data_IF_945905259298
#
_entry.id   IF_945905259298
#
_cell.length_a   1.000
_cell.length_b   1.000
_cell.length_c   1.000
_cell.angle_alpha   90.00
_cell.angle_beta   90.00
_cell.angle_gamma   90.00
#
_symmetry.space_group_name_H-M   'P 1'
#
loop_
_entity.id
_entity.type
_entity.pdbx_description
1 polymer ?
#
# COMPACT_ATOMS: atom_id res chain seq x y z
N UNK A 1 9.49 6.03 26.74
CA UNK A 1 8.56 5.26 26.12
C UNK A 1 9.44 4.21 24.78
N UNK A 2 9.44 3.06 24.89
CA UNK A 2 10.48 2.66 23.48
C UNK A 2 9.70 3.13 22.58
N UNK A 3 10.51 3.28 21.00
CA UNK A 3 10.19 2.94 20.02
C UNK A 3 9.16 2.02 19.45
N UNK A 4 8.20 2.12 19.02
CA UNK A 4 7.30 1.23 18.34
C UNK A 4 7.72 0.84 17.32
N UNK A 5 8.03 -0.63 17.05
CA UNK A 5 8.90 -1.42 16.43
C UNK A 5 7.90 -1.75 15.09
N UNK A 6 8.89 -1.37 13.56
CA UNK A 6 7.61 -1.43 12.73
C UNK A 6 8.46 -2.27 11.30
N UNK A 7 7.87 -3.55 11.17
CA UNK A 7 8.04 -4.38 10.25
C UNK A 7 8.02 -3.82 8.61
N UNK A 8 8.77 -3.74 8.02
CA UNK A 8 8.37 -3.48 6.47
C UNK A 8 8.57 -4.49 5.61
N UNK A 9 7.64 -5.36 5.09
CA UNK A 9 8.01 -6.20 4.20
C UNK A 9 7.54 -5.96 2.86
N UNK A 10 9.30 -5.60 2.04
CA UNK A 10 9.55 -5.22 1.22
C UNK A 10 9.06 -6.13 -0.20
N UNK A 11 8.46 -6.51 -0.74
CA UNK A 11 7.66 -6.57 -1.99
C UNK A 11 8.16 -6.57 -3.89
N UNK A 12 9.19 -5.67 -3.34
CA UNK A 12 9.75 -5.00 -4.72
C UNK A 12 11.46 -4.64 -4.35
N UNK A 13 12.16 -4.69 -5.50
CA UNK A 13 13.31 -4.45 -5.58
C UNK A 13 13.60 -4.29 -7.29
N UNK A 14 13.36 -3.00 -7.41
CA UNK A 14 13.78 -2.27 -8.48
C UNK A 14 15.26 -2.12 -8.72
N UNK A 15 15.89 -3.04 -10.03
CA UNK A 15 17.11 -2.82 -9.49
C UNK A 15 17.67 -1.65 -11.65
N UNK A 16 16.65 -1.28 -12.14
CA UNK A 16 16.63 -0.36 -13.25
C UNK A 16 17.58 0.77 -13.13
N UNK A 17 18.91 0.84 -13.91
CA UNK A 17 19.02 2.28 -14.04
C UNK A 17 18.21 3.68 -14.00
N UNK A 18 16.87 3.67 -14.68
CA UNK A 18 16.17 4.68 -14.48
C UNK A 18 15.35 5.13 -13.25
N UNK A 19 15.16 3.84 -12.44
CA UNK A 19 13.94 4.05 -10.98
C UNK A 19 15.17 3.62 -9.69
N UNK A 20 15.73 2.32 -10.20
CA UNK A 20 16.51 1.61 -9.34
C UNK A 20 17.52 1.91 -8.57
N UNK A 21 18.53 2.97 -9.49
CA UNK A 21 19.66 3.96 -8.91
C UNK A 21 19.40 4.95 -8.81
N UNK A 22 18.04 5.89 -9.56
CA UNK A 22 17.73 6.98 -8.94
C UNK A 22 16.88 7.41 -7.92
N UNK A 23 16.37 6.16 -7.09
CA UNK A 23 15.28 6.38 -6.59
C UNK A 23 15.70 5.96 -5.01
N UNK A 24 15.52 6.25 -3.50
CA UNK A 24 14.84 4.92 -2.80
C UNK A 24 13.85 3.95 -2.73
N UNK A 25 14.34 2.66 -2.28
CA UNK A 25 13.72 1.47 -2.85
C UNK A 25 11.56 2.09 -1.60
N UNK A 26 11.17 0.99 -2.10
CA UNK A 26 10.08 1.37 -0.77
C UNK A 26 9.65 1.30 0.26
N UNK A 27 10.85 0.42 1.01
CA UNK A 27 10.97 0.38 2.53
C UNK A 27 11.48 2.17 3.01
N UNK A 28 12.37 2.81 2.01
CA UNK A 28 12.98 3.81 2.54
C UNK A 28 11.79 5.03 2.49
N UNK A 29 11.05 4.98 0.94
CA UNK A 29 10.14 5.94 1.08
C UNK A 29 9.08 5.86 2.09
N UNK A 30 8.48 5.35 2.36
CA UNK A 30 7.86 4.55 3.63
C UNK A 30 8.65 5.44 5.14
N UNK A 31 9.94 4.81 5.14
CA UNK A 31 10.33 5.67 6.38
C UNK A 31 10.43 6.90 6.50
N UNK A 32 10.69 7.81 4.88
CA UNK A 32 10.80 9.15 4.66
C UNK A 32 9.31 9.33 5.03
N UNK A 33 8.60 8.58 4.90
CA UNK A 33 6.55 9.21 4.80
C UNK A 33 6.48 9.51 6.33
N UNK A 34 6.78 8.68 7.08
CA UNK A 34 6.92 8.32 9.16
C UNK A 34 7.29 9.11 9.30
N UNK A 35 8.85 9.61 9.22
CA UNK A 35 9.58 10.05 9.76
C UNK A 35 9.90 11.97 9.68
N UNK A 36 8.72 12.63 8.71
CA UNK A 36 8.22 13.89 8.48
C UNK A 36 7.24 13.35 9.79
N UNK A 37 6.77 13.62 10.80
CA UNK A 37 5.90 12.83 11.88
C UNK A 37 6.36 12.70 12.92
N UNK A 38 6.11 13.74 13.86
CA UNK A 38 6.43 13.27 15.45
C UNK A 38 6.85 12.27 15.88
N UNK A 39 5.80 11.17 15.34
CA UNK A 39 5.72 9.77 16.16
C UNK A 39 7.63 8.94 15.10
N UNK A 40 8.16 8.43 16.54
CA UNK A 40 9.27 7.83 15.90
C UNK A 40 9.13 6.03 15.61
N UNK A 41 9.46 5.08 14.84
CA UNK A 41 9.41 3.68 14.66
C UNK A 41 10.75 3.30 14.75
N UNK A 42 10.83 2.38 15.36
CA UNK A 42 12.28 1.34 15.44
C UNK A 42 11.90 0.71 14.25
N UNK A 43 12.69 1.07 12.54
CA UNK A 43 12.14 0.70 11.35
C UNK A 43 13.74 -1.43 11.16
N UNK A 44 12.65 -2.15 10.61
CA UNK A 44 13.15 -3.27 10.44
C UNK A 44 12.89 -3.68 9.15
N UNK A 45 13.39 -4.02 7.62
CA UNK A 45 12.84 -3.90 6.64
C UNK A 45 12.78 -5.87 6.09
N UNK A 46 12.07 -6.49 6.16
CA UNK A 46 12.60 -8.19 5.26
C UNK A 46 12.21 -7.81 3.93
N UNK A 47 13.41 -8.78 3.18
CA UNK A 47 13.01 -8.57 1.98
C UNK A 47 12.42 -9.73 1.23
N UNK A 48 11.32 -9.83 1.21
CA UNK A 48 9.83 -10.47 1.07
C UNK A 48 9.99 -11.05 -0.23
N UNK A 49 10.34 -10.08 -1.62
CA UNK A 49 10.89 -10.68 -2.26
C UNK A 49 11.78 -11.78 -2.44
N UNK A 50 12.42 -11.80 -1.73
CA UNK A 50 13.59 -12.94 -1.51
C UNK A 50 13.71 -13.93 -0.53
N UNK A 51 11.72 -13.54 -0.25
CA UNK A 51 11.58 -15.13 0.56
C UNK A 51 12.11 -14.87 1.99
N UNK A 52 12.54 -13.42 2.42
CA UNK A 52 12.84 -13.27 4.09
C UNK A 52 11.53 -12.49 4.60
N UNK A 53 11.20 -13.23 5.81
CA UNK A 53 9.89 -13.38 6.60
C UNK A 53 10.57 -13.10 8.23
N UNK A 54 9.48 -12.72 8.99
CA UNK A 54 10.10 -12.37 10.62
C UNK A 54 9.85 -13.82 10.63
N UNK A 55 10.58 -14.36 11.53
CA UNK A 55 10.47 -15.55 12.23
C UNK A 55 9.19 -15.68 13.13
N UNK A 56 8.95 -14.37 13.82
CA UNK A 56 8.23 -14.51 14.70
C UNK A 56 7.54 -13.13 14.59
N UNK A 57 5.63 -13.18 14.96
CA UNK A 57 5.56 -11.78 15.10
C UNK A 57 6.23 -11.04 15.86
N UNK A 58 6.51 -11.45 16.68
CA UNK A 58 6.88 -10.34 18.45
C UNK A 58 8.23 -10.12 18.03
N UNK A 59 8.68 -10.10 16.76
CA UNK A 59 9.67 -9.05 16.56
C UNK A 59 9.74 -7.72 16.38
N UNK A 60 8.20 -7.75 15.80
CA UNK A 60 7.66 -6.47 15.43
C UNK A 60 6.33 -6.09 16.13
N UNK A 61 5.92 -5.08 16.58
CA UNK A 61 4.93 -3.90 16.93
C UNK A 61 3.42 -4.02 16.13
N UNK A 62 4.35 -4.14 14.74
CA UNK A 62 2.68 -3.87 13.77
C UNK A 62 3.66 -3.90 12.65
N UNK A 63 3.08 -4.54 11.38
CA UNK A 63 4.00 -4.76 9.82
C UNK A 63 2.91 -3.99 8.85
N UNK A 64 4.32 -3.69 7.62
CA UNK A 64 3.21 -3.34 6.85
C UNK A 64 3.84 -3.88 5.76
N UNK A 65 3.21 -4.18 4.46
CA UNK A 65 3.61 -4.54 3.09
C UNK A 65 3.54 -3.66 2.50
N UNK A 66 4.26 -3.94 1.25
CA UNK A 66 4.87 -2.44 0.27
C UNK A 66 3.95 -2.53 -1.06
N UNK A 67 3.77 -1.95 -1.50
CA UNK A 67 3.75 -2.05 -2.90
C UNK A 67 4.53 -3.01 -4.15
N UNK A 68 4.97 -3.43 -5.43
CA UNK A 68 5.29 -4.45 -6.11
C UNK A 68 4.56 -4.09 -7.54
N UNK A 69 5.65 -4.05 -8.46
CA UNK A 69 5.02 -4.41 -9.83
C UNK A 69 4.50 -5.37 -10.26
N UNK A 70 4.61 -6.57 -9.69
CA UNK A 70 4.65 -7.73 -9.35
C UNK A 70 2.69 -8.13 -9.23
N UNK A 71 1.96 -8.92 -9.97
CA UNK A 71 0.96 -9.64 -9.45
C UNK A 71 1.02 -10.52 -8.65
N UNK A 72 -0.56 -10.69 -7.75
CA UNK A 72 -0.54 -11.36 -7.20
C UNK A 72 -1.23 -12.73 -7.53
N UNK A 73 -1.74 -11.86 -8.68
CA UNK A 73 -2.43 -13.43 -9.97
C UNK A 73 -1.37 -14.36 -10.70
N UNK A 74 0.12 -13.90 -10.55
CA UNK A 74 1.30 -14.50 -11.17
C UNK A 74 1.76 -15.53 -9.71
N UNK A 75 2.93 -16.32 -10.19
CA UNK A 75 2.83 -17.37 -9.37
C UNK A 75 4.56 -17.02 -8.85
N UNK A 76 4.44 -16.71 -7.85
CA UNK A 76 5.71 -16.28 -6.89
C UNK A 76 6.39 -17.11 -5.66
N UNK A 77 7.13 -17.17 -5.65
CA UNK A 77 7.73 -18.23 -4.37
C UNK A 77 7.42 -17.37 -2.92
N UNK A 78 7.77 -16.81 -2.97
CA UNK A 78 7.45 -15.40 -1.75
C UNK A 78 6.15 -15.50 -1.49
N UNK A 79 4.77 -15.87 -2.16
CA UNK A 79 3.50 -15.40 -2.18
C UNK A 79 3.04 -16.57 -0.40
N UNK A 80 2.77 -17.95 -1.05
CA UNK A 80 2.49 -18.43 -0.42
C UNK A 80 3.24 -18.86 1.41
N UNK A 81 4.02 -18.21 1.32
CA UNK A 81 4.48 -18.50 3.25
C UNK A 81 4.08 -16.70 3.66
N UNK A 82 4.13 -15.37 2.57
CA UNK A 82 3.62 -14.23 2.86
C UNK A 82 1.93 -14.34 3.32
N UNK A 83 1.18 -15.49 2.75
CA UNK A 83 -0.02 -15.48 2.68
C UNK A 83 -0.20 -15.91 3.88
N UNK A 84 0.73 -17.25 4.19
CA UNK A 84 0.68 -17.99 5.84
C UNK A 84 1.47 -16.95 7.00
N UNK A 85 1.66 -15.63 6.88
CA UNK A 85 2.23 -14.38 7.92
C UNK A 85 0.86 -13.42 7.63
N UNK A 86 0.31 -13.25 6.51
CA UNK A 86 -1.05 -12.49 7.13
C UNK A 86 -2.05 -13.26 7.96
N UNK A 87 -2.41 -14.51 7.28
CA UNK A 87 -3.20 -15.36 8.32
C UNK A 87 -2.65 -15.38 9.65
N UNK A 88 -1.87 -15.40 10.22
CA UNK A 88 -1.07 -15.65 11.59
C UNK A 88 -1.24 -13.95 11.94
N UNK A 89 -1.25 -13.00 11.51
CA UNK A 89 -1.26 -11.80 11.43
C UNK A 89 -2.84 -11.40 11.76
N UNK A 90 -3.54 -11.94 10.96
CA UNK A 90 -5.14 -11.69 11.61
C UNK A 90 -5.48 -12.69 13.14
N UNK A 91 -5.13 -13.93 12.97
CA UNK A 91 -5.43 -14.67 14.27
C UNK A 91 -5.04 -14.02 15.05
N UNK A 92 -3.62 -13.50 15.03
CA UNK A 92 -2.92 -13.00 16.23
C UNK A 92 -3.50 -11.22 16.46
N UNK A 93 -4.59 -10.77 15.48
CA UNK A 93 -4.77 -9.68 15.31
C UNK A 93 -3.63 -8.49 16.21
N UNK A 94 -2.49 -9.19 15.51
CA UNK A 94 -1.33 -8.32 15.15
C UNK A 94 -1.70 -7.14 13.98
N UNK A 95 -1.75 -5.66 14.31
CA UNK A 95 -1.33 -4.89 13.47
C UNK A 95 -0.61 -4.74 12.02
N UNK A 96 -1.53 -5.06 10.92
CA UNK A 96 -0.97 -5.29 9.90
C UNK A 96 -1.70 -4.23 8.48
N UNK A 97 -0.88 -3.20 7.75
CA UNK A 97 -1.08 -2.46 6.76
C UNK A 97 -0.46 -2.91 5.58
N UNK A 98 -1.53 -2.97 4.44
CA UNK A 98 -0.83 -3.37 3.14
C UNK A 98 -1.16 -2.05 2.45
N UNK A 99 -0.28 -1.76 1.23
CA UNK A 99 -0.32 -0.77 0.23
C UNK A 99 -0.66 -1.50 -0.95
N UNK A 100 -1.01 -0.97 -1.97
CA UNK A 100 -1.37 -1.50 -3.64
C UNK A 100 -0.88 -3.32 -3.76
N UNK A 101 -0.01 -3.67 -3.55
CA UNK A 101 0.25 -5.16 -4.21
C UNK A 101 0.11 -5.51 -2.76
N UNK A 102 0.36 -5.03 -1.70
CA UNK A 102 0.16 -5.77 0.12
C UNK A 102 -1.32 -5.62 0.54
N UNK A 103 -2.19 -4.63 -0.59
CA UNK A 103 -3.64 -4.54 -0.43
C UNK A 103 -3.90 -5.83 -1.29
N UNK A 104 -3.54 -6.17 -1.83
CA UNK A 104 -4.00 -7.64 -3.14
C UNK A 104 -3.83 -8.46 -1.98
N UNK A 105 -2.96 -8.49 -2.03
CA UNK A 105 -2.22 -9.53 -1.00
C UNK A 105 -2.64 -10.07 0.29
N UNK A 106 -3.31 -9.16 0.86
CA UNK A 106 -3.84 -9.07 1.92
C UNK A 106 -5.55 -9.76 1.88
N UNK A 107 -5.96 -9.35 0.98
CA UNK A 107 -7.81 -9.54 0.52
C UNK A 107 -7.22 -11.68 0.06
N UNK A 108 -6.12 -11.80 -0.90
CA UNK A 108 -6.26 -13.15 -1.11
C UNK A 108 -6.01 -14.26 -0.25
N UNK A 109 -5.36 -13.63 0.95
CA UNK A 109 -4.87 -14.32 1.97
C UNK A 109 -6.06 -14.72 3.18
N UNK A 110 -6.71 -13.94 2.99
CA UNK A 110 -7.72 -14.21 3.95
C UNK A 110 -8.93 -14.31 3.49
N UNK A 111 -9.41 -14.86 2.03
CA UNK A 111 -10.33 -15.37 1.14
C UNK A 111 -11.27 -14.33 0.14
N UNK A 112 -10.87 -12.86 0.10
CA UNK A 112 -11.10 -12.51 -1.09
C UNK A 112 -10.69 -13.14 -2.12
N UNK A 113 -11.17 -11.72 -3.54
CA UNK A 113 -10.53 -11.83 -4.72
C UNK A 113 -9.80 -10.90 -5.53
N UNK A 114 -8.70 -11.29 -6.35
CA UNK A 114 -7.82 -9.82 -6.96
C UNK A 114 -8.36 -10.46 -8.78
N UNK A 115 -9.06 -9.58 -9.37
CA UNK A 115 -9.07 -9.44 -10.83
C UNK A 115 -8.54 -8.80 -11.24
N UNK A 116 -8.18 -8.55 -12.76
CA UNK A 116 -7.46 -7.78 -13.91
C UNK A 116 -8.42 -6.79 -14.23
N UNK A 117 -8.29 -5.33 -13.86
CA UNK A 117 -9.11 -4.10 -14.76
C UNK A 117 -9.50 -4.67 -15.42
N UNK A 118 -10.92 -4.19 -16.40
CA UNK A 118 -10.91 -4.50 -17.71
C UNK A 118 -11.08 -3.46 -18.39
N UNK A 119 -11.03 -2.28 -17.92
CA UNK A 119 -10.41 -1.12 -18.26
C UNK A 119 -9.06 -0.95 -18.82
N UNK A 120 -8.13 -1.98 -17.80
CA UNK A 120 -6.77 -1.33 -17.97
C UNK A 120 -5.80 -0.73 -16.81
N UNK A 121 -5.13 -0.31 -17.03
CA UNK A 121 -4.49 0.42 -15.89
C UNK A 121 -4.84 1.81 -15.33
N UNK A 122 -5.14 1.88 -14.22
CA UNK A 122 -5.33 2.94 -13.68
C UNK A 122 -4.19 3.45 -12.99
N UNK A 123 -3.70 5.16 -13.46
CA UNK A 123 -2.22 5.55 -13.23
C UNK A 123 -2.48 6.66 -13.21
N UNK A 124 -2.10 7.83 -12.37
CA UNK A 124 -1.50 9.31 -12.11
C UNK A 124 -2.30 9.42 -10.50
N UNK A 125 -3.45 10.66 -10.51
CA UNK A 125 -3.94 10.40 -9.02
C UNK A 125 -5.33 10.35 -9.03
N UNK A 126 -5.80 9.41 -7.82
CA UNK A 126 -6.65 9.20 -8.31
C UNK A 126 -7.90 9.90 -6.57
N UNK A 127 -8.84 9.96 -6.66
CA UNK A 127 -9.82 9.88 -5.20
C UNK A 127 -10.36 8.63 -4.41
N UNK A 128 -9.57 8.65 -3.57
CA UNK A 128 -10.21 7.75 -2.51
C UNK A 128 -11.46 8.28 -1.70
N UNK A 129 -12.53 7.86 -1.94
CA UNK A 129 -13.86 8.51 -0.91
C UNK A 129 -13.68 7.36 0.30
N UNK A 130 -13.31 8.11 1.61
CA UNK A 130 -13.35 7.01 2.67
C UNK A 130 -15.27 7.41 3.54
N UNK A 131 -15.77 6.01 3.51
CA UNK A 131 -17.01 5.82 3.76
C UNK A 131 -17.30 5.67 5.43
N UNK A 132 -16.40 5.07 5.92
CA UNK A 132 -16.24 4.92 7.12
C UNK A 132 -15.74 5.69 8.11
N UNK A 133 -16.41 6.11 9.54
CA UNK A 133 -15.96 6.85 10.56
C UNK A 133 -14.89 5.76 11.01
N UNK A 134 -13.52 5.53 11.38
CA UNK A 134 -12.88 4.83 11.69
C UNK A 134 -12.03 5.40 13.06
N UNK A 135 -11.57 5.08 14.09
CA UNK A 135 -11.14 5.30 15.05
C UNK A 135 -9.83 6.09 15.07
N UNK A 136 -9.41 6.09 13.65
CA UNK A 136 -7.87 6.37 13.42
C UNK A 136 -7.96 7.51 12.52
N UNK A 137 -9.59 7.89 11.78
CA UNK A 137 -9.71 8.48 11.13
C UNK A 137 -9.83 10.26 11.86
N UNK A 138 -9.21 10.52 12.07
CA UNK A 138 -9.50 12.11 12.77
C UNK A 138 -9.59 13.25 12.09
N UNK A 139 -9.81 13.83 10.94
CA UNK A 139 -9.71 14.56 9.73
C UNK A 139 -11.08 14.78 9.67
N UNK A 140 -11.80 15.74 9.28
CA UNK A 140 -13.43 15.90 8.56
C UNK A 140 -13.01 15.69 7.22
N UNK A 141 -11.89 15.50 6.97
CA UNK A 141 -11.74 15.15 5.08
C UNK A 141 -11.66 13.72 4.98
N UNK A 142 -12.61 13.57 3.97
CA UNK A 142 -12.86 12.03 3.77
C UNK A 142 -12.45 11.33 2.05
N UNK A 143 -12.83 12.54 1.17
CA UNK A 143 -11.86 12.48 -0.01
C UNK A 143 -10.61 13.15 -0.09
N UNK A 144 -9.47 11.85 -0.40
CA UNK A 144 -8.24 12.10 -0.03
C UNK A 144 -7.56 11.70 -1.74
N UNK A 145 -7.19 12.28 -2.34
CA UNK A 145 -5.69 12.22 -3.46
C UNK A 145 -4.83 11.52 -3.04
N UNK A 146 -4.58 10.37 -4.09
CA UNK A 146 -3.51 9.57 -4.30
C UNK A 146 -2.77 9.06 -5.15
N UNK A 147 -1.47 9.11 -5.42
CA UNK A 147 -0.92 8.57 -6.54
C UNK A 147 -1.61 6.96 -6.75
N UNK A 148 -1.59 6.55 -7.92
CA UNK A 148 -2.09 5.23 -8.29
C UNK A 148 -1.44 4.61 -9.44
N UNK A 149 -1.07 2.96 -9.55
CA UNK A 149 -0.27 2.86 -10.40
C UNK A 149 -0.48 1.76 -10.65
N UNK A 150 -1.56 0.85 -11.25
CA UNK A 150 -2.11 -0.64 -10.98
C UNK A 150 -2.93 -0.73 -12.01
N UNK A 151 -3.03 -2.22 -12.52
CA UNK A 151 -4.27 -2.93 -13.10
C UNK A 151 -5.11 -4.30 -12.52
N UNK A 152 -4.45 -4.44 -11.67
CA UNK A 152 -4.95 -5.28 -11.03
C UNK A 152 -6.04 -4.53 -9.38
N UNK A 153 -7.29 -5.18 -9.59
CA UNK A 153 -7.72 -4.68 -8.00
C UNK A 153 -8.61 -5.78 -7.08
N UNK A 154 -9.15 -5.49 -5.86
CA UNK A 154 -9.52 -6.53 -5.10
C UNK A 154 -11.48 -6.26 -5.74
N UNK A 155 -12.36 -7.16 -5.98
CA UNK A 155 -12.97 -7.43 -7.10
C UNK A 155 -13.55 -8.16 -5.84
N UNK A 156 -13.88 -8.93 -5.01
CA UNK A 156 -14.26 -9.36 -4.03
C UNK A 156 -13.12 -9.30 -2.53
N UNK A 157 -14.28 -8.58 -1.52
CA UNK A 157 -13.43 -8.29 -0.15
C UNK A 157 -13.73 -9.91 0.74
N UNK A 158 -12.35 -10.09 1.57
CA UNK A 158 -12.42 -10.87 2.25
C UNK A 158 -13.95 -10.77 3.28
N UNK A 159 -14.33 -12.24 3.64
CA UNK A 159 -15.70 -12.49 4.41
C UNK A 159 -15.95 -11.50 5.47
N UNK A 160 -14.92 -11.00 6.47
CA UNK A 160 -15.19 -10.15 7.29
C UNK A 160 -14.49 -8.81 7.54
N UNK A 161 -14.01 -8.71 6.09
CA UNK A 161 -13.47 -7.49 5.50
C UNK A 161 -14.62 -6.27 5.27
N UNK A 162 -14.52 -5.05 6.47
CA UNK A 162 -15.28 -4.20 5.79
C UNK A 162 -15.22 -2.96 4.76
N UNK A 163 -15.69 -2.82 3.55
CA UNK A 163 -15.11 -1.63 2.68
C UNK A 163 -15.08 -0.25 3.54
N UNK A 164 -13.70 0.20 3.50
CA UNK A 164 -13.53 1.90 3.93
C UNK A 164 -13.25 3.00 2.59
N UNK A 165 -12.87 2.69 1.95
CA UNK A 165 -12.68 3.58 0.93
C UNK A 165 -13.30 3.24 -0.44
N UNK A 166 -13.72 3.99 -1.46
CA UNK A 166 -13.77 3.81 -2.93
C UNK A 166 -13.22 4.90 -3.68
N UNK A 167 -12.72 4.07 -4.56
CA UNK A 167 -12.48 5.07 -5.96
C UNK A 167 -13.40 4.88 -7.01
N UNK A 168 -13.13 6.13 -8.27
CA UNK A 168 -14.05 5.73 -9.37
C UNK A 168 -13.68 4.49 -10.19
N UNK A 169 -12.17 4.36 -10.33
CA UNK A 169 -11.69 3.01 -10.97
C UNK A 169 -11.98 1.97 -10.30
N UNK A 170 -10.93 2.21 -8.93
CA UNK A 170 -11.33 1.06 -8.06
C UNK A 170 -12.33 1.32 -6.85
N UNK A 171 -13.16 0.24 -7.31
CA UNK A 171 -14.36 0.43 -6.06
C UNK A 171 -14.02 -0.45 -4.56
N UNK A 172 -13.03 -1.00 -4.58
CA UNK A 172 -12.42 -1.08 -3.43
C UNK A 172 -11.65 -0.80 -2.97
N UNK A 173 -11.10 0.13 -2.94
CA UNK A 173 -9.77 1.20 -2.43
C UNK A 173 -9.01 1.41 -1.37
N UNK A 174 -9.84 0.71 -0.33
CA UNK A 174 -9.93 0.57 0.75
C UNK A 174 -10.50 -0.19 1.73
N UNK A 175 -9.67 -1.55 2.48
CA UNK A 175 -10.95 -2.24 3.57
C UNK A 175 -9.93 -2.45 5.01
N UNK A 176 -10.54 -2.56 5.78
CA UNK A 176 -9.91 -2.96 7.11
C UNK A 176 -10.58 -3.96 7.44
N UNK A 177 -10.32 -4.90 8.54
CA UNK A 177 -10.18 -6.30 9.01
C UNK A 177 -10.70 -6.17 10.28
N UNK A 178 -11.68 -6.53 11.29
CA UNK A 178 -11.47 -5.81 12.60
C UNK A 178 -10.87 -4.40 12.87
N UNK A 179 -10.34 -4.20 14.22
CA UNK A 179 -9.32 -3.18 14.12
C UNK A 179 -7.56 -2.91 13.77
N UNK A 180 -7.22 -4.47 13.37
CA UNK A 180 -5.65 -4.47 13.54
C UNK A 180 -5.21 -4.76 11.70
N UNK A 181 -6.41 -4.48 10.84
CA UNK A 181 -6.20 -4.60 9.40
C UNK A 181 -6.49 -3.65 8.61
N UNK A 182 -5.54 -2.46 8.01
CA UNK A 182 -5.97 -1.23 7.31
C UNK A 182 -5.31 -1.84 6.01
N UNK A 183 -6.07 -1.70 4.69
CA UNK A 183 -5.28 -1.37 3.80
C UNK A 183 -5.76 -0.18 2.27
N UNK A 184 -5.03 -0.20 1.54
CA UNK A 184 -5.25 1.08 0.49
C UNK A 184 -4.32 0.78 -0.77
N UNK A 185 -5.88 0.49 -1.66
CA UNK A 185 -4.79 0.19 -3.35
C UNK A 185 -3.99 1.35 -3.98
N UNK A 186 -4.03 2.61 -2.60
CA UNK A 186 -3.01 3.93 -3.35
C UNK A 186 -1.72 3.85 -2.49
N UNK A 187 -0.73 4.53 -3.37
CA UNK A 187 0.54 4.44 -2.66
C UNK A 187 0.56 5.76 -1.89
N UNK A 188 0.42 5.85 -1.03
CA UNK A 188 0.99 7.08 -0.30
C UNK A 188 2.68 7.60 0.04
N UNK A 189 2.90 6.66 -0.19
CA UNK A 189 4.70 6.89 0.03
C UNK A 189 5.39 7.19 -1.12
N UNK A 190 4.55 7.60 -2.25
CA UNK A 190 5.17 8.33 -3.56
C UNK A 190 5.05 9.43 -3.46
N UNK A 191 6.07 10.18 -3.91
CA UNK A 191 6.52 11.78 -4.15
C UNK A 191 5.93 12.05 -5.56
N UNK A 192 5.85 13.65 -6.09
CA UNK A 192 5.88 13.74 -7.58
C UNK A 192 6.45 13.70 -8.08
N UNK A 193 8.04 13.41 -7.60
CA UNK A 193 9.36 13.37 -8.76
C UNK A 193 9.29 11.98 -9.24
N UNK A 194 8.89 10.68 -7.65
CA UNK A 194 8.94 9.53 -8.35
C UNK A 194 8.16 9.19 -9.32
N UNK A 195 6.35 9.53 -8.95
CA UNK A 195 5.90 9.22 -10.15
C UNK A 195 5.85 9.72 -11.24
N UNK A 196 6.54 10.59 -11.16
CA UNK A 196 7.15 11.16 -12.98
C UNK A 196 7.59 10.46 -13.34
N UNK A 197 8.59 9.70 -12.54
CA UNK A 197 9.86 9.30 -13.23
C UNK A 197 9.41 8.03 -13.49
N UNK A 198 8.12 7.21 -12.98
CA UNK A 198 7.95 6.09 -13.29
C UNK A 198 6.74 6.22 -14.52
N UNK A 199 5.83 7.14 -14.32
CA UNK A 199 5.64 7.69 -15.46
C UNK A 199 6.27 7.68 -16.99
N UNK A 200 7.47 8.30 -17.09
CA UNK A 200 8.30 8.59 -18.01
C UNK A 200 8.45 6.77 -18.49
N UNK A 201 9.40 6.41 -17.43
CA UNK A 201 9.96 4.83 -17.50
C UNK A 201 8.50 3.69 -18.46
N UNK A 202 7.92 4.12 -17.81
CA UNK A 202 6.42 3.19 -18.32
C UNK A 202 5.73 3.71 -19.40
N UNK A 203 6.48 4.34 -20.23
CA UNK A 203 5.47 5.36 -21.22
C UNK A 203 4.97 3.92 -22.47
N UNK A 204 6.10 3.24 -22.44
CA UNK A 204 6.20 1.67 -23.53
C UNK A 204 4.74 1.17 -22.61
N UNK A 205 4.13 1.19 -21.76
CA UNK A 205 3.44 0.36 -21.05
C UNK A 205 2.31 0.96 -21.44
N UNK A 206 2.25 2.30 -21.27
CA UNK A 206 0.80 3.05 -21.22
C UNK A 206 0.06 3.71 -22.27
N UNK A 207 1.48 3.89 -23.14
CA UNK A 207 1.56 4.45 -24.85
C UNK A 207 1.42 6.15 -24.36
N UNK A 208 1.54 6.62 -25.48
CA UNK A 208 1.57 7.98 -25.53
C UNK A 208 0.55 9.31 -24.93
N UNK A 209 -1.13 8.55 -24.85
CA UNK A 209 -1.78 8.70 -24.79
C UNK A 209 -2.16 8.84 -23.35
N UNK A 210 -2.08 7.65 -22.59
CA UNK A 210 -2.31 7.49 -21.32
C UNK A 210 -0.98 7.80 -20.21
N UNK A 211 0.41 8.09 -20.68
CA UNK A 211 1.36 8.30 -20.46
C UNK A 211 1.02 10.43 -19.68
N UNK A 212 0.13 10.85 -21.01
CA UNK A 212 0.13 12.48 -21.02
C UNK A 212 -1.03 12.47 -20.09
N UNK A 213 -2.21 11.75 -19.90
CA UNK A 213 -3.77 11.65 -19.17
C UNK A 213 -2.94 11.45 -18.00
N UNK A 214 -2.35 10.69 -17.41
CA UNK A 214 -2.00 10.05 -16.08
C UNK A 214 -0.58 11.91 -15.91
N UNK A 215 0.03 11.86 -16.80
CA UNK A 215 0.53 13.36 -16.01
C UNK A 215 0.03 14.81 -15.77
N UNK A 216 -1.07 14.88 -16.77
CA UNK A 216 -1.98 15.91 -16.51
C UNK A 216 -2.73 15.72 -15.59
N UNK A 217 -2.79 14.43 -14.72
CA UNK A 217 -4.10 14.34 -13.63
C UNK A 217 -2.82 14.70 -12.38
N UNK A 218 -1.59 14.46 -12.42
CA UNK A 218 -0.49 14.86 -11.29
C UNK A 218 -0.69 16.28 -11.36
N UNK A 219 -1.02 16.79 -12.63
CA UNK A 219 -0.89 18.67 -12.44
C UNK A 219 -2.31 19.32 -11.56
N UNK A 220 -3.59 18.65 -11.87
CA UNK A 220 -4.83 19.24 -11.48
C UNK A 220 -4.95 18.16 -9.96
N UNK A 221 -4.32 17.04 -9.62
CA UNK A 221 -4.72 16.43 -8.16
C UNK A 221 -3.88 17.20 -6.93
N UNK A 222 -4.38 16.21 -6.30
CA UNK A 222 -3.41 16.74 -4.80
C UNK A 222 -3.59 15.22 -4.42
N UNK A 223 -1.49 14.98 -3.64
CA UNK A 223 -1.53 14.18 -2.93
C UNK A 223 -1.85 13.98 -1.33
N UNK A 224 -2.84 13.20 -0.83
CA UNK A 224 -2.67 13.62 0.72
C UNK A 224 -1.90 12.14 1.31
N UNK A 225 -1.24 11.66 0.83
CA UNK A 225 0.01 10.77 1.08
C UNK A 225 0.56 11.14 2.78
N UNK A 226 0.27 12.24 3.18
CA UNK A 226 1.09 13.02 4.27
C UNK A 226 -0.34 12.99 5.60
N UNK A 227 -1.12 13.07 5.11
CA UNK A 227 -2.63 12.84 6.01
C UNK A 227 -2.91 11.11 6.10
N UNK A 228 -2.63 10.55 5.08
CA UNK A 228 -2.56 8.94 5.10
C UNK A 228 -1.94 8.69 6.36
N UNK A 229 -0.51 8.82 6.08
CA UNK A 229 0.16 8.53 7.06
C UNK A 229 -0.02 8.61 8.61
N UNK A 230 -0.87 9.90 8.52
CA UNK A 230 -1.21 10.12 10.22
C UNK A 230 -1.97 9.22 10.85
N UNK A 231 -2.94 8.87 9.87
CA UNK A 231 -4.03 7.68 9.89
C UNK A 231 -3.27 6.64 9.93
N UNK A 232 -2.64 6.07 9.37
CA UNK A 232 -1.40 4.69 9.98
C UNK A 232 -0.97 5.04 11.04
N UNK A 233 -0.72 5.98 11.42
CA UNK A 233 0.59 5.82 12.62
C UNK A 233 -0.51 5.83 13.78
N UNK A 234 -1.73 6.48 13.49
CA UNK A 234 -2.61 6.33 14.60
C UNK A 234 -3.42 5.32 14.78
N UNK A 235 -3.71 4.52 13.54
CA UNK A 235 -4.17 3.02 13.75
C UNK A 235 -3.37 2.04 14.38
N UNK A 236 -1.91 2.37 14.30
CA UNK A 236 -0.30 1.70 14.96
C UNK A 236 -1.13 2.02 16.65
N UNK A 237 -0.94 3.61 16.70
CA UNK A 237 -0.87 3.34 18.19
C UNK A 237 -2.13 3.02 18.86
N UNK A 238 -2.98 2.66 18.51
CA UNK A 238 -4.60 2.55 19.04
C UNK A 238 -4.12 0.74 19.32
N UNK A 239 -3.19 0.12 19.27
CA UNK A 239 -2.90 -0.69 19.95
C UNK A 239 -1.94 -0.90 21.15
N UNK A 240 -1.75 0.16 21.56
CA UNK A 240 -0.62 0.30 22.55
C UNK A 240 -1.65 1.29 23.44
#
# INVERSE_FOLDING_TARGET
MDRIRLGILQVNHDKSETIGDHFPDDAHRFRDLFDALEQRFAYRVYMTIGDELPGSLDEQDAFLITGSPLSVLDEHSFLPPLYDFIRACDSARKPLIGTCFGHQAIAVALGGRVERAAAGWNVGIEATHFIENTSFMTDAQRDLGFYVFHEDHVSALPPQARLIGRGDFCPTAAFAVGNHIMTTQAHPEFTDRFMRAVLDDCVGLLGQDGHAEATASLDRGRNDGPLFSRWITRFILNHF
#
